data_IF_830005666099
#
_entry.id   IF_830005666099
#
_cell.length_a   1.000
_cell.length_b   1.000
_cell.length_c   1.000
_cell.angle_alpha   90.00
_cell.angle_beta   90.00
_cell.angle_gamma   90.00
#
_symmetry.space_group_name_H-M   'P 1'
#
loop_
_entity.id
_entity.type
_entity.pdbx_description
1 polymer ?
#
# COMPACT_ATOMS: atom_id res chain seq x y z
N UNK A 1 35.87 13.54 -0.96
CA UNK A 1 35.91 13.28 -2.20
C UNK A 1 37.14 12.21 -2.25
N UNK A 2 36.36 10.51 -1.63
CA UNK A 2 37.84 9.96 -2.29
C UNK A 2 37.58 9.17 -3.83
N UNK A 3 36.24 9.80 -4.44
CA UNK A 3 35.90 9.14 -5.88
C UNK A 3 34.73 8.34 -5.66
N UNK A 4 34.22 7.72 -4.99
CA UNK A 4 32.98 7.29 -4.75
C UNK A 4 32.02 8.09 -4.94
N UNK A 5 31.22 7.38 -5.62
CA UNK A 5 29.84 8.28 -5.47
C UNK A 5 29.05 8.26 -4.57
N UNK A 6 28.94 9.28 -3.99
CA UNK A 6 27.92 9.63 -2.87
C UNK A 6 26.45 9.53 -2.85
N UNK A 7 25.96 9.17 -4.62
CA UNK A 7 24.46 9.11 -4.78
C UNK A 7 24.64 8.12 -6.52
N UNK A 8 23.74 7.35 -6.28
CA UNK A 8 23.03 6.24 -7.79
C UNK A 8 21.44 7.02 -7.25
N UNK A 9 21.13 6.93 -8.64
CA UNK A 9 19.75 6.85 -9.19
C UNK A 9 19.39 5.98 -10.48
N UNK A 10 18.65 5.44 -10.57
CA UNK A 10 17.92 5.53 -12.12
C UNK A 10 16.45 4.72 -11.76
N UNK A 11 15.95 4.93 -13.12
CA UNK A 11 14.33 4.66 -13.12
C UNK A 11 14.57 4.11 -14.44
N UNK A 12 13.63 2.90 -14.82
CA UNK A 12 13.36 2.35 -16.27
C UNK A 12 11.66 2.39 -16.15
N UNK A 13 10.69 2.70 -17.31
CA UNK A 13 9.45 2.57 -17.09
C UNK A 13 9.60 1.56 -18.82
N UNK A 14 8.58 1.12 -18.96
CA UNK A 14 8.24 0.00 -20.49
C UNK A 14 6.43 0.32 -20.34
N UNK A 15 6.41 0.61 -21.41
CA UNK A 15 5.09 0.81 -22.12
C UNK A 15 4.57 -0.34 -23.23
N UNK A 16 3.71 -1.12 -23.41
CA UNK A 16 2.97 -1.79 -24.67
C UNK A 16 2.28 -1.94 -24.54
N UNK A 17 1.35 -1.47 -25.73
CA UNK A 17 0.10 -2.02 -26.58
C UNK A 17 -0.35 -2.70 -27.64
N UNK A 18 -1.66 -3.52 -27.31
CA UNK A 18 -2.12 -4.06 -28.57
C UNK A 18 -3.20 -3.22 -29.17
N UNK A 19 -3.50 -2.62 -30.65
CA UNK A 19 -4.39 -2.69 -31.27
C UNK A 19 -4.41 -3.56 -32.28
N UNK A 20 -5.65 -4.30 -32.44
CA UNK A 20 -5.46 -5.73 -32.81
C UNK A 20 -6.44 -5.59 -34.57
N UNK A 21 -7.35 -4.30 -34.43
CA UNK A 21 -8.53 -4.36 -35.12
C UNK A 21 -7.82 -2.89 -35.86
N UNK A 22 -6.95 -2.00 -35.40
CA UNK A 22 -6.37 -1.01 -36.10
C UNK A 22 -7.62 0.36 -36.19
N UNK A 23 -9.01 0.31 -35.08
CA UNK A 23 -9.75 1.14 -34.83
C UNK A 23 -9.37 2.26 -33.97
N UNK A 24 -8.24 2.30 -33.25
CA UNK A 24 -7.84 3.27 -32.55
C UNK A 24 -7.63 3.06 -31.37
N UNK A 25 -8.40 2.41 -30.73
CA UNK A 25 -8.83 1.39 -29.38
C UNK A 25 -8.08 0.83 -28.97
N UNK A 26 -7.33 0.36 -27.44
CA UNK A 26 -6.06 -0.71 -27.89
C UNK A 26 -6.82 -1.75 -26.38
N UNK A 27 -6.93 -2.78 -27.13
CA UNK A 27 -7.63 -3.97 -26.57
C UNK A 27 -6.73 -4.47 -25.13
N UNK A 28 -5.26 -3.94 -25.32
CA UNK A 28 -4.47 -4.23 -24.44
C UNK A 28 -3.79 -2.96 -24.05
N UNK A 29 -3.64 -2.87 -22.62
CA UNK A 29 -2.44 -1.80 -22.12
C UNK A 29 -1.28 -2.18 -20.82
N UNK A 30 -0.23 -2.69 -21.44
CA UNK A 30 0.51 -2.94 -20.02
C UNK A 30 1.51 -1.76 -19.94
N UNK A 31 2.13 -1.65 -18.71
CA UNK A 31 3.16 -0.59 -18.44
C UNK A 31 3.73 -1.07 -16.84
N UNK A 32 5.23 -1.51 -16.62
CA UNK A 32 6.10 -1.84 -15.56
C UNK A 32 6.82 -0.42 -15.47
N UNK A 33 7.30 -0.16 -14.40
CA UNK A 33 8.21 0.84 -13.51
C UNK A 33 8.91 0.12 -12.78
N UNK A 34 10.38 0.73 -12.40
CA UNK A 34 10.82 0.35 -11.36
C UNK A 34 11.90 2.00 -11.13
N UNK A 35 12.15 1.71 -10.00
CA UNK A 35 13.41 3.20 -9.71
C UNK A 35 14.42 2.69 -8.58
N UNK A 36 15.58 2.94 -8.11
CA UNK A 36 16.34 3.10 -6.81
C UNK A 36 16.96 4.30 -6.71
N UNK A 37 16.91 4.58 -5.56
CA UNK A 37 17.81 5.34 -5.10
C UNK A 37 18.69 5.21 -3.83
N UNK A 38 20.33 4.98 -4.05
CA UNK A 38 20.77 5.08 -2.94
C UNK A 38 22.07 5.82 -2.77
N UNK A 39 21.95 6.18 -1.38
CA UNK A 39 23.25 6.95 -0.80
C UNK A 39 24.12 7.19 0.08
N UNK A 40 25.40 7.15 -0.11
CA UNK A 40 26.20 7.22 0.63
C UNK A 40 26.98 8.28 1.11
N UNK A 41 27.04 8.51 2.67
CA UNK A 41 26.43 9.89 3.83
C UNK A 41 27.82 10.28 3.69
N UNK A 42 28.35 9.52 3.95
CA UNK A 42 29.83 9.83 5.06
C UNK A 42 30.89 9.39 3.84
N UNK A 43 30.98 8.96 2.68
CA UNK A 43 32.05 8.38 1.82
C UNK A 43 32.92 7.54 1.64
N UNK A 44 32.61 6.47 2.92
CA UNK A 44 33.35 5.66 2.99
C UNK A 44 33.54 4.31 1.97
N UNK A 45 32.20 4.51 1.01
CA UNK A 45 32.10 3.38 -0.21
C UNK A 45 30.73 2.17 0.24
N UNK A 46 30.07 2.07 1.43
CA UNK A 46 28.81 1.67 1.87
C UNK A 46 27.79 2.15 1.57
N UNK A 47 26.59 2.39 1.62
CA UNK A 47 25.30 3.09 1.52
C UNK A 47 24.41 2.98 2.54
N UNK A 48 24.42 3.72 2.95
CA UNK A 48 23.31 3.71 4.66
C UNK A 48 21.82 4.37 4.19
N UNK A 49 21.62 4.66 2.97
CA UNK A 49 20.33 4.99 2.82
C UNK A 49 19.99 3.99 0.86
N UNK A 50 19.57 3.33 1.50
CA UNK A 50 18.35 2.51 0.16
C UNK A 50 16.76 2.89 -0.38
N UNK A 51 16.44 3.00 -1.24
CA UNK A 51 14.98 3.23 -1.49
C UNK A 51 14.53 1.97 -3.05
N UNK A 52 13.41 1.62 -3.17
CA UNK A 52 13.49 0.76 -4.34
C UNK A 52 12.13 0.99 -4.82
N UNK A 53 11.79 0.99 -5.78
CA UNK A 53 9.79 1.24 -6.28
C UNK A 53 9.65 -0.29 -7.32
N UNK A 54 8.82 -0.53 -7.25
CA UNK A 54 8.51 -0.76 -8.66
C UNK A 54 7.05 -0.71 -8.94
N UNK A 55 6.58 -0.75 -9.90
CA UNK A 55 4.96 -0.60 -10.33
C UNK A 55 4.52 -1.52 -11.62
N UNK A 56 3.14 -1.93 -11.82
CA UNK A 56 2.82 -2.60 -12.55
C UNK A 56 1.31 -1.72 -13.12
N UNK A 57 0.94 -1.67 -14.40
CA UNK A 57 -0.51 -2.09 -14.78
C UNK A 57 -1.29 -2.21 -15.76
N UNK A 58 -2.24 -3.19 -15.92
CA UNK A 58 -2.75 -3.49 -17.28
C UNK A 58 -4.14 -2.99 -17.73
N UNK A 59 -4.58 -2.50 -18.42
CA UNK A 59 -6.10 -2.74 -18.80
C UNK A 59 -6.00 -3.77 -20.16
N UNK A 60 -7.16 -4.07 -19.88
CA UNK A 60 -8.32 -4.66 -21.37
C UNK A 60 -8.93 -3.61 -21.76
N UNK A 61 -9.27 -3.96 -22.83
CA UNK A 61 -10.60 -3.49 -23.65
C UNK A 61 -11.21 -4.00 -25.28
N UNK A 62 -11.53 -5.68 -24.88
CA UNK A 62 -11.36 -6.44 -25.24
C UNK A 62 -12.30 -6.47 -26.74
N UNK A 63 -13.16 -6.09 -26.67
CA UNK A 63 -14.20 -5.25 -28.09
C UNK A 63 -13.85 -3.95 -28.73
N UNK A 64 -12.55 -3.33 -28.15
CA UNK A 64 -12.15 -2.20 -28.65
C UNK A 64 -13.26 -1.22 -28.76
N UNK A 65 -14.48 -1.12 -27.59
CA UNK A 65 -15.08 -0.08 -27.42
C UNK A 65 -14.59 1.07 -26.86
N UNK A 66 -13.86 1.41 -26.13
CA UNK A 66 -13.41 2.52 -25.39
C UNK A 66 -13.62 2.16 -23.93
N UNK A 67 -14.06 1.45 -23.87
CA UNK A 67 -14.58 0.84 -22.30
C UNK A 67 -13.58 -0.94 -21.82
N UNK A 68 -13.39 -0.51 -20.38
CA UNK A 68 -12.63 -1.23 -20.23
C UNK A 68 -13.01 -2.16 -19.09
N UNK A 69 -13.07 -3.47 -19.69
CA UNK A 69 -13.72 -4.80 -18.90
C UNK A 69 -12.59 -5.40 -18.11
N UNK A 70 -11.73 -5.00 -17.69
CA UNK A 70 -10.48 -4.80 -16.68
C UNK A 70 -9.10 -3.96 -16.90
N UNK A 71 -8.85 -4.30 -15.81
CA UNK A 71 -7.75 -2.95 -15.00
C UNK A 71 -7.03 -3.59 -13.92
N UNK A 72 -5.82 -3.61 -13.66
CA UNK A 72 -5.41 -4.34 -12.79
C UNK A 72 -3.69 -3.47 -12.47
N UNK A 73 -3.92 -2.66 -11.22
CA UNK A 73 -2.60 -2.31 -10.51
C UNK A 73 -1.92 -3.07 -9.73
N UNK A 74 -0.78 -2.67 -9.45
CA UNK A 74 0.35 -3.18 -8.34
C UNK A 74 1.19 -2.37 -8.24
N UNK A 75 2.01 -1.93 -7.16
CA UNK A 75 2.92 -1.14 -6.43
C UNK A 75 3.46 -1.68 -5.08
N UNK A 76 4.95 -1.80 -4.84
CA UNK A 76 5.80 -2.06 -4.04
C UNK A 76 6.93 -1.02 -4.12
N UNK A 77 6.98 -0.08 -2.70
CA UNK A 77 8.19 0.14 -2.69
C UNK A 77 8.58 0.09 -1.46
N UNK A 78 10.32 0.47 -0.84
CA UNK A 78 10.69 0.32 0.19
C UNK A 78 11.98 1.11 0.62
N UNK A 79 12.16 1.66 1.81
CA UNK A 79 13.24 2.52 2.13
C UNK A 79 13.85 1.73 3.13
N UNK A 80 15.17 2.00 3.17
CA UNK A 80 16.04 1.55 4.62
C UNK A 80 17.28 2.57 4.94
N UNK A 81 17.29 2.68 5.80
CA UNK A 81 19.00 3.32 6.54
C UNK A 81 19.40 2.59 7.63
N UNK A 82 20.44 2.67 7.41
CA UNK A 82 21.72 1.75 7.73
C UNK A 82 23.19 2.38 8.12
N UNK A 83 22.72 3.59 9.39
CA UNK A 83 23.58 4.44 9.09
C UNK A 83 25.18 4.21 9.83
N UNK A 84 25.23 3.35 10.53
CA UNK A 84 26.40 2.49 11.12
C UNK A 84 27.56 1.89 10.15
N UNK A 85 26.76 1.23 9.04
CA UNK A 85 27.00 0.45 8.17
C UNK A 85 27.37 -0.81 8.49
N UNK A 86 27.01 -1.23 9.49
CA UNK A 86 27.33 -3.00 10.05
C UNK A 86 25.99 -3.57 9.33
N UNK A 87 25.38 -3.36 8.47
CA UNK A 87 24.60 -3.92 7.50
C UNK A 87 22.94 -4.72 8.03
N UNK A 88 22.65 -3.79 9.15
CA UNK A 88 21.34 -3.98 10.04
C UNK A 88 20.71 -2.64 9.74
N UNK A 89 19.72 -2.08 9.22
CA UNK A 89 18.97 -0.90 9.22
C UNK A 89 18.51 -0.69 10.31
N UNK A 90 18.74 0.38 10.58
CA UNK A 90 18.30 0.96 11.90
C UNK A 90 16.38 1.92 11.69
N UNK A 91 16.89 2.09 9.79
CA UNK A 91 14.95 2.61 9.54
C UNK A 91 14.99 1.84 8.16
N UNK A 92 13.69 1.31 8.07
CA UNK A 92 12.82 0.58 7.53
C UNK A 92 11.06 1.23 6.96
N UNK A 93 10.94 1.48 5.74
CA UNK A 93 9.81 1.74 5.72
C UNK A 93 9.41 0.57 4.25
N UNK A 94 8.28 0.19 4.32
CA UNK A 94 7.92 -0.70 2.89
C UNK A 94 6.67 -0.57 3.07
N UNK A 95 6.03 -0.23 1.11
CA UNK A 95 4.10 -0.12 0.84
C UNK A 95 4.32 -0.87 -0.10
N UNK A 96 3.11 -2.07 0.35
CA UNK A 96 2.85 -2.97 -1.06
C UNK A 96 1.35 -2.47 -0.91
N UNK A 97 0.82 -1.78 -2.81
CA UNK A 97 -0.69 -1.60 -2.80
C UNK A 97 -0.99 -2.77 -3.79
N UNK A 98 -2.06 -3.08 -4.28
CA UNK A 98 -3.20 -3.27 -5.34
C UNK A 98 -4.34 -3.20 -5.25
N UNK A 99 -4.75 -2.95 -6.53
CA UNK A 99 -6.30 -3.16 -6.93
C UNK A 99 -6.41 -3.29 -8.11
N UNK A 100 -8.13 -4.31 -8.43
CA UNK A 100 -8.35 -4.58 -9.81
C UNK A 100 -9.95 -4.11 -9.95
N UNK A 101 -10.05 -3.99 -10.96
CA UNK A 101 -11.79 -4.03 -11.49
C UNK A 101 -12.14 -4.92 -12.24
N UNK A 102 -13.24 -5.46 -12.38
CA UNK A 102 -13.69 -6.07 -13.87
C UNK A 102 -15.40 -5.28 -14.31
N UNK A 103 -15.63 -5.46 -15.23
CA UNK A 103 -16.75 -4.36 -15.96
C UNK A 103 -16.55 -5.38 -17.27
N UNK A 104 -17.78 -6.48 -16.64
CA UNK A 104 -17.51 -8.44 -17.98
C UNK A 104 -18.59 -7.68 -18.69
N UNK A 105 -19.70 -6.73 -18.51
CA UNK A 105 -20.89 -6.95 -19.57
C UNK A 105 -20.53 -5.44 -20.54
N UNK A 106 -19.46 -4.99 -20.02
CA UNK A 106 -18.75 -4.09 -20.99
C UNK A 106 -20.06 -2.47 -21.35
N UNK A 107 -20.21 -2.10 -20.11
CA UNK A 107 -21.42 -1.26 -19.83
C UNK A 107 -20.83 -0.10 -19.08
N UNK A 108 -20.00 -0.48 -18.87
CA UNK A 108 -18.74 1.07 -18.10
C UNK A 108 -19.01 0.93 -16.71
N UNK A 109 -19.84 0.29 -16.05
CA UNK A 109 -20.14 0.07 -14.67
C UNK A 109 -19.34 -1.69 -14.21
N UNK A 110 -17.93 -1.43 -12.94
CA UNK A 110 -17.55 -2.23 -12.43
C UNK A 110 -18.18 -3.41 -12.14
N UNK A 111 -18.37 -4.65 -12.18
CA UNK A 111 -19.03 -5.35 -11.10
C UNK A 111 -18.76 -6.09 -10.17
N UNK A 112 -16.64 -5.59 -10.35
CA UNK A 112 -16.28 -6.84 -9.69
C UNK A 112 -14.81 -5.07 -9.11
N UNK A 113 -15.33 -4.67 -7.86
CA UNK A 113 -14.06 -3.97 -7.72
C UNK A 113 -13.08 -4.34 -6.46
N UNK A 114 -11.56 -4.68 -6.22
CA UNK A 114 -10.92 -4.70 -4.94
C UNK A 114 -9.44 -3.83 -4.72
N UNK A 115 -9.65 -3.49 -3.38
CA UNK A 115 -8.36 -2.59 -3.52
C UNK A 115 -7.81 -3.89 -1.89
N UNK A 116 -6.03 -3.52 -2.17
CA UNK A 116 -5.62 -3.73 -0.65
C UNK A 116 -4.40 -3.12 -0.63
N UNK A 117 -3.75 -2.69 0.32
CA UNK A 117 -2.66 -1.93 0.91
C UNK A 117 -1.91 -2.44 2.25
N UNK A 118 -0.93 -2.47 2.22
CA UNK A 118 0.05 -2.74 3.33
C UNK A 118 1.39 -1.88 3.96
N UNK A 119 1.50 -1.15 4.39
CA UNK A 119 2.95 -0.45 4.90
C UNK A 119 2.94 -1.05 6.35
N UNK A 120 4.86 -0.87 6.08
CA UNK A 120 5.40 -1.05 7.65
C UNK A 120 6.22 0.39 7.70
N UNK A 121 6.36 0.91 8.87
CA UNK A 121 7.54 1.95 9.48
C UNK A 121 8.11 1.44 10.63
N UNK A 122 8.90 1.18 10.68
CA UNK A 122 9.66 1.04 12.01
C UNK A 122 11.26 1.67 11.87
N UNK A 123 11.65 1.98 13.41
CA UNK A 123 12.80 2.53 13.29
C UNK A 123 13.22 1.67 14.46
N UNK A 124 14.64 1.52 14.41
CA UNK A 124 15.64 0.85 15.58
C UNK A 124 17.15 0.93 15.90
N UNK A 125 17.14 2.34 16.27
CA UNK A 125 18.71 3.38 16.28
C UNK A 125 19.50 2.70 16.77
N UNK A 126 19.55 1.56 17.77
CA UNK A 126 20.59 0.76 18.52
C UNK A 126 20.30 -0.65 17.71
N UNK A 127 19.53 -0.99 17.60
CA UNK A 127 19.43 -2.52 17.11
C UNK A 127 19.51 -3.64 17.96
N UNK A 128 18.60 -3.02 19.01
CA UNK A 128 18.80 -4.21 20.41
C UNK A 128 17.30 -4.95 19.92
N UNK A 129 16.77 -4.79 18.85
CA UNK A 129 15.18 -4.75 18.75
C UNK A 129 14.16 -4.27 19.65
N UNK A 130 14.25 -3.24 20.34
CA UNK A 130 13.41 -2.93 20.84
C UNK A 130 13.00 -1.69 20.02
N UNK A 131 12.08 -1.52 18.87
CA UNK A 131 11.55 -0.45 18.07
C UNK A 131 11.45 0.46 18.98
N UNK A 132 11.86 2.01 18.93
CA UNK A 132 12.00 3.04 19.38
C UNK A 132 10.60 3.81 18.67
N UNK A 133 10.47 3.30 17.19
CA UNK A 133 9.03 3.64 16.20
C UNK A 133 8.81 2.36 15.76
N UNK A 134 7.30 1.78 15.45
CA UNK A 134 7.10 1.33 14.96
C UNK A 134 5.63 1.37 14.50
N UNK A 135 5.23 1.53 13.44
CA UNK A 135 3.45 1.74 12.51
C UNK A 135 3.51 0.47 11.32
N UNK A 136 2.28 0.25 11.18
CA UNK A 136 1.90 -1.06 10.74
C UNK A 136 0.35 -0.19 9.92
N UNK A 137 0.35 -0.43 8.70
CA UNK A 137 -0.78 0.22 8.32
C UNK A 137 -1.28 -1.10 7.34
N UNK A 138 -3.05 -1.61 7.46
CA UNK A 138 -3.52 -2.87 6.22
C UNK A 138 -4.73 -1.75 6.23
N UNK A 139 -5.18 -1.88 4.44
CA UNK A 139 -6.42 -1.44 4.57
C UNK A 139 -7.02 -2.68 3.43
N UNK A 140 -7.93 -3.13 3.01
CA UNK A 140 -8.18 -4.09 2.17
C UNK A 140 -10.21 -3.19 1.83
N UNK A 141 -10.36 -3.25 0.27
CA UNK A 141 -11.97 -3.45 0.00
C UNK A 141 -11.86 -4.21 -1.05
N UNK A 142 -13.35 -4.46 -0.93
CA UNK A 142 -14.13 -5.32 -1.82
C UNK A 142 -15.79 -4.74 -2.55
N UNK A 143 -16.39 -4.92 -3.73
CA UNK A 143 -17.43 -4.23 -3.96
C UNK A 143 -17.41 -5.72 -5.09
N UNK A 144 -19.19 -5.56 -5.11
CA UNK A 144 -20.02 -6.31 -6.04
C UNK A 144 -20.59 -5.70 -6.82
N UNK A 145 -21.32 -5.00 -8.13
CA UNK A 145 -22.26 -4.66 -8.59
C UNK A 145 -22.51 -5.63 -9.74
N UNK A 146 -23.30 -6.82 -9.68
CA UNK A 146 -23.43 -7.80 -10.14
C UNK A 146 -24.29 -7.83 -11.61
N UNK A 147 -25.66 -6.45 -11.38
CA UNK A 147 -26.05 -6.44 -12.41
C UNK A 147 -25.82 -5.13 -13.34
N UNK A 148 -24.73 -4.56 -12.42
CA UNK A 148 -24.13 -3.12 -13.31
C UNK A 148 -24.77 -2.38 -13.71
N UNK A 149 -25.74 -1.86 -12.46
CA UNK A 149 -27.29 -1.20 -12.29
C UNK A 149 -26.22 0.08 -11.62
N UNK A 150 -24.88 0.42 -11.12
CA UNK A 150 -24.29 1.74 -10.78
C UNK A 150 -24.80 1.44 -8.89
N UNK A 151 -25.29 0.21 -8.51
CA UNK A 151 -25.70 0.25 -7.10
C UNK A 151 -24.49 -1.10 -6.51
N UNK A 152 -24.04 -1.09 -5.91
CA UNK A 152 -23.15 -2.38 -4.92
C UNK A 152 -24.41 -2.68 -4.38
N UNK A 153 -24.58 -4.30 -4.85
CA UNK A 153 -25.13 -5.23 -3.95
C UNK A 153 -24.58 -5.54 -2.59
N UNK A 154 -23.09 -5.51 -2.62
CA UNK A 154 -22.03 -6.07 -1.27
C UNK A 154 -21.03 -5.42 -1.89
N UNK A 155 -21.18 -4.82 -0.28
CA UNK A 155 -19.64 -3.98 -0.34
C UNK A 155 -18.74 -4.43 0.91
N UNK A 156 -17.61 -4.90 1.31
CA UNK A 156 -16.75 -4.90 2.34
C UNK A 156 -15.49 -4.13 2.72
N UNK A 157 -15.09 -4.15 3.89
CA UNK A 157 -13.40 -3.78 4.01
C UNK A 157 -13.55 -3.45 5.41
N UNK A 158 -12.02 -3.20 5.33
CA UNK A 158 -11.52 -3.41 6.58
C UNK A 158 -10.06 -2.22 6.71
N UNK A 159 -9.91 -1.33 7.72
CA UNK A 159 -8.85 -0.86 8.22
C UNK A 159 -8.17 -0.97 8.84
N UNK A 160 -6.66 -1.33 9.11
CA UNK A 160 -6.02 -1.43 10.87
C UNK A 160 -4.74 -0.44 10.74
N UNK A 161 -4.62 0.03 11.94
CA UNK A 161 -3.37 0.60 12.19
C UNK A 161 -3.03 0.16 13.05
N UNK A 162 -1.67 -0.63 13.81
CA UNK A 162 -1.05 -0.38 15.06
C UNK A 162 0.24 0.88 15.09
N UNK A 163 0.68 1.42 16.23
CA UNK A 163 1.53 2.30 16.07
C UNK A 163 1.99 1.47 17.98
N UNK A 164 3.39 1.94 17.38
CA UNK A 164 4.21 1.13 19.14
C UNK A 164 5.21 2.61 19.07
N UNK A 165 5.14 3.17 20.13
CA UNK A 165 6.66 4.08 20.42
C UNK A 165 7.06 3.88 21.55
N UNK A 166 8.63 3.85 21.60
CA UNK A 166 9.33 3.86 22.59
C UNK A 166 10.57 4.98 22.87
N UNK A 167 10.38 6.52 22.98
CA UNK A 167 11.27 7.17 22.14
C UNK A 167 12.28 7.33 23.52
N UNK A 168 12.55 6.49 24.49
CA UNK A 168 13.33 7.07 25.02
C UNK A 168 14.65 5.73 24.89
N UNK A 169 14.14 4.62 24.38
CA UNK A 169 14.26 3.40 24.45
C UNK A 169 15.21 2.57 25.72
N UNK A 170 14.02 2.84 26.60
CA UNK A 170 13.87 1.87 27.85
C UNK A 170 13.12 0.56 27.87
N UNK A 171 12.78 0.20 26.82
CA UNK A 171 12.01 -0.57 26.36
C UNK A 171 10.15 -0.82 27.16
N UNK A 172 10.17 0.28 27.72
CA UNK A 172 8.52 0.35 27.95
C UNK A 172 7.64 1.37 27.09
N UNK A 173 7.09 1.10 26.05
CA UNK A 173 6.59 2.13 25.16
C UNK A 173 6.05 3.08 25.55
N UNK A 174 6.27 4.15 25.35
CA UNK A 174 5.18 5.93 26.27
C UNK A 174 4.29 6.20 25.30
N UNK A 175 4.10 5.34 24.21
CA UNK A 175 2.64 4.73 23.37
C UNK A 175 1.97 3.89 22.82
N UNK A 176 1.13 3.10 23.05
CA UNK A 176 0.88 2.31 22.16
C UNK A 176 -0.77 2.24 21.35
N UNK A 177 -1.04 2.77 20.31
CA UNK A 177 -2.26 2.86 19.74
C UNK A 177 -2.49 1.50 18.74
N UNK A 178 -3.80 1.05 18.26
CA UNK A 178 -4.36 0.05 17.42
C UNK A 178 -5.70 1.08 17.08
N UNK A 179 -6.10 0.59 15.78
CA UNK A 179 -7.68 0.49 15.29
C UNK A 179 -7.81 -0.47 14.23
N UNK A 180 -8.98 -1.10 14.58
CA UNK A 180 -9.54 -2.12 13.44
C UNK A 180 -10.21 -0.69 13.40
N UNK A 181 -10.95 -0.83 11.84
CA UNK A 181 -12.23 -0.45 11.52
C UNK A 181 -12.97 -1.88 10.53
N UNK A 182 -14.02 -2.16 10.49
CA UNK A 182 -14.97 -3.35 9.59
C UNK A 182 -15.82 -2.95 8.90
N UNK A 183 -15.98 -3.14 8.04
CA UNK A 183 -17.47 -2.81 7.35
C UNK A 183 -18.18 -3.83 6.12
N UNK A 184 -18.78 -4.14 6.50
CA UNK A 184 -20.42 -4.70 5.03
C UNK A 184 -21.47 -4.40 4.97
N UNK A 185 -21.99 -4.15 4.09
CA UNK A 185 -23.11 -3.92 3.54
C UNK A 185 -23.51 -4.85 2.82
N UNK A 186 -24.88 -5.03 2.74
CA UNK A 186 -25.78 -5.97 1.42
C UNK A 186 -27.21 -5.28 0.48
N UNK A 187 -27.18 -5.21 0.15
CA UNK A 187 -28.00 -4.72 -1.13
C UNK A 187 -29.22 -5.97 -2.19
N UNK A 188 -29.97 -6.45 -1.54
CA UNK A 188 -30.24 -7.44 -1.96
C UNK A 188 -31.94 -7.62 -2.78
N UNK A 189 -32.24 -6.87 -2.57
CA UNK A 189 -33.44 -6.16 -3.48
C UNK A 189 -33.35 -5.67 -4.93
N UNK A 190 -32.02 -4.96 -5.11
CA UNK A 190 -31.23 -4.17 -6.13
C UNK A 190 -32.04 -3.36 -6.06
N UNK A 191 -32.50 -2.30 -5.05
CA UNK A 191 -33.33 -1.29 -5.10
C UNK A 191 -31.97 0.18 -4.58
N UNK A 192 -30.81 0.19 -4.63
CA UNK A 192 -29.77 1.23 -4.11
C UNK A 192 -30.28 1.52 -2.90
N UNK A 193 -30.86 0.44 -2.00
CA UNK A 193 -30.42 0.59 -0.55
C UNK A 193 -30.53 -0.29 0.46
N UNK A 194 -29.14 -0.41 1.04
CA UNK A 194 -28.45 -1.02 1.55
C UNK A 194 -29.23 -1.72 2.72
N UNK A 195 -30.01 -2.90 2.80
CA UNK A 195 -30.73 -3.39 4.09
C UNK A 195 -29.97 -4.05 4.91
N UNK A 196 -28.76 -4.68 4.72
CA UNK A 196 -27.99 -4.96 5.76
C UNK A 196 -26.61 -3.87 5.77
N UNK A 197 -26.49 -3.20 6.62
CA UNK A 197 -25.08 -2.49 7.05
C UNK A 197 -24.43 -2.50 8.51
N UNK A 198 -23.21 -2.95 8.61
CA UNK A 198 -22.64 -3.57 9.56
C UNK A 198 -21.26 -2.49 9.33
N UNK A 199 -21.05 -2.25 10.60
CA UNK A 199 -19.36 -1.36 11.30
C UNK A 199 -19.47 -2.05 12.59
N UNK A 200 -18.07 -2.11 12.35
CA UNK A 200 -17.15 -2.41 13.99
C UNK A 200 -16.04 -1.68 13.88
N UNK A 201 -15.54 -0.81 15.20
CA UNK A 201 -14.67 -0.70 15.07
C UNK A 201 -14.04 -0.78 16.83
N UNK A 202 -12.49 -1.33 16.93
CA UNK A 202 -11.91 -1.44 18.30
C UNK A 202 -10.66 -1.02 17.68
N UNK A 203 -10.18 0.04 18.92
CA UNK A 203 -9.86 1.39 19.25
C UNK A 203 -9.14 1.36 20.61
N UNK A 204 -8.14 1.30 20.33
CA UNK A 204 -6.97 2.23 22.16
C UNK A 204 -6.10 3.09 21.27
N UNK A 205 -5.98 4.11 22.11
CA UNK A 205 -4.31 5.09 22.28
C UNK A 205 -3.93 4.66 24.16
N UNK A 206 -3.22 4.44 24.53
CA UNK A 206 -2.26 4.16 25.61
C UNK A 206 -1.46 4.69 25.53
N UNK A 207 -1.39 5.93 26.53
CA UNK A 207 -0.43 6.49 26.81
C UNK A 207 0.32 6.51 28.62
N UNK A 208 1.73 6.54 28.43
CA UNK A 208 2.41 6.63 29.58
C UNK A 208 3.63 7.93 29.48
N UNK A 209 2.60 8.81 30.59
CA UNK A 209 3.11 9.88 30.36
C UNK A 209 4.06 10.66 31.07
N UNK A 210 3.69 10.05 32.57
CA UNK A 210 4.82 9.82 33.56
C UNK A 210 5.63 8.56 33.69
N UNK A 211 5.98 8.07 32.75
CA UNK A 211 6.87 7.09 32.38
C UNK A 211 7.21 6.07 33.34
N UNK A 212 6.47 6.00 34.18
CA UNK A 212 6.35 5.04 34.81
C UNK A 212 6.44 3.16 34.75
N UNK A 213 5.38 3.35 33.77
CA UNK A 213 5.33 1.85 32.82
C UNK A 213 3.87 1.45 32.99
N UNK A 214 3.18 2.17 33.40
CA UNK A 214 1.22 2.14 33.40
C UNK A 214 1.17 3.13 32.26
N UNK A 215 -0.75 2.53 31.01
CA UNK A 215 -0.99 3.21 30.47
C UNK A 215 -1.92 3.97 31.34
N UNK A 216 -2.52 4.74 30.87
CA UNK A 216 -3.62 5.18 30.98
C UNK A 216 -4.48 6.03 29.64
#
# INVERSE_FOLDING_TARGET
DDGTKEYWAARESASSFFDRNDDGNRERTESRSWAFYLRDSDEDGNMEYSHRSRSYYLYLDRDSDGNKEYGYYNSHYWTRGDSNDNGRPEYYYSKYSYSYYIDRNDDGWREISRSYTRAYNYRDADEDRNFEYYYYYLSSSYYLNRDSDRCYEYGSGYTTYWLRVDADDNGKPERRAYTRASWYFIDRNDDCRREISYSYRRAYDLRDADEDGNYE
#
